data_IF_782906206005
#
_entry.id   IF_782906206005
#
_cell.length_a   1.000
_cell.length_b   1.000
_cell.length_c   1.000
_cell.angle_alpha   90.00
_cell.angle_beta   90.00
_cell.angle_gamma   90.00
#
_symmetry.space_group_name_H-M   'P 1'
#
loop_
_entity.id
_entity.type
_entity.pdbx_description
1 polymer ?
#
# COMPACT_ATOMS: atom_id res chain seq x y z
N UNK A 1 -29.16 -6.07 1.40
CA UNK A 1 -28.29 -5.48 2.87
C UNK A 1 -26.84 -4.47 2.03
N UNK A 2 -26.29 -5.05 1.34
CA UNK A 2 -25.75 -4.19 1.09
C UNK A 2 -25.71 -2.64 0.39
N UNK A 3 -26.94 -2.94 -0.43
CA UNK A 3 -27.43 -1.40 -1.13
C UNK A 3 -27.61 -0.42 0.07
N UNK A 4 -27.99 -0.60 0.96
CA UNK A 4 -28.63 -0.14 2.21
C UNK A 4 -27.48 0.68 2.65
N UNK A 5 -25.93 0.25 3.18
CA UNK A 5 -24.87 0.83 3.21
C UNK A 5 -24.67 2.30 2.60
N UNK A 6 -24.80 1.71 1.10
CA UNK A 6 -23.85 2.12 -0.19
C UNK A 6 -24.58 3.54 -0.14
N UNK A 7 -25.50 4.32 -0.35
CA UNK A 7 -25.75 5.44 -0.32
C UNK A 7 -25.79 6.19 0.93
N UNK A 8 -25.64 5.77 2.10
CA UNK A 8 -24.79 6.82 3.39
C UNK A 8 -23.66 6.66 3.08
N UNK A 9 -22.68 6.22 2.76
CA UNK A 9 -21.46 6.46 2.70
C UNK A 9 -20.98 7.22 1.23
N UNK A 10 -21.66 6.58 0.38
CA UNK A 10 -21.55 8.33 -0.80
C UNK A 10 -21.57 9.57 -0.44
N UNK A 11 -23.19 9.58 0.55
CA UNK A 11 -23.37 10.80 0.73
C UNK A 11 -22.20 11.61 1.70
N UNK A 12 -21.66 10.62 2.51
CA UNK A 12 -21.17 10.99 3.78
C UNK A 12 -19.31 11.23 3.34
N UNK A 13 -19.60 10.39 1.44
CA UNK A 13 -17.74 10.50 1.53
C UNK A 13 -17.92 12.02 0.30
N UNK A 14 -18.99 12.58 -0.10
CA UNK A 14 -19.30 13.36 -0.33
C UNK A 14 -19.22 14.99 -0.03
N UNK A 15 -19.80 14.79 1.22
CA UNK A 15 -19.86 15.73 2.48
C UNK A 15 -18.53 16.26 2.53
N UNK A 16 -17.53 14.91 2.57
CA UNK A 16 -16.45 14.43 3.78
C UNK A 16 -15.25 15.50 2.87
N UNK A 17 -15.18 14.67 0.87
CA UNK A 17 -14.66 15.35 -0.04
C UNK A 17 -14.83 17.18 -0.28
N UNK A 18 -16.06 17.62 -0.09
CA UNK A 18 -16.31 18.93 -0.61
C UNK A 18 -15.65 19.93 0.74
N UNK A 19 -16.04 19.30 2.08
CA UNK A 19 -15.74 20.25 3.48
C UNK A 19 -14.26 20.05 3.33
N UNK A 20 -13.19 18.92 2.89
CA UNK A 20 -11.81 18.88 2.72
C UNK A 20 -11.59 19.59 2.25
N UNK A 21 -11.90 19.55 0.38
CA UNK A 21 -11.30 20.79 -0.35
C UNK A 21 -11.90 21.98 -0.34
N UNK A 22 -12.85 22.29 0.25
CA UNK A 22 -13.37 23.93 0.32
C UNK A 22 -12.03 24.91 1.22
N UNK A 23 -11.19 23.55 2.38
CA UNK A 23 -10.58 24.39 3.21
C UNK A 23 -8.94 24.48 2.65
N UNK A 24 -8.54 22.89 2.15
CA UNK A 24 -7.07 22.66 1.53
C UNK A 24 -7.20 22.29 0.45
N UNK A 25 -7.68 22.67 -0.58
CA UNK A 25 -7.97 22.58 -2.21
C UNK A 25 -8.54 21.10 -2.56
N UNK A 26 -8.63 21.06 -4.11
CA UNK A 26 -8.80 19.69 -4.69
C UNK A 26 -7.90 19.18 -5.03
N UNK A 27 -6.88 19.27 -4.86
CA UNK A 27 -5.56 18.27 -5.67
C UNK A 27 -5.22 17.05 -5.40
N UNK A 28 -5.05 16.59 -5.99
CA UNK A 28 -4.73 15.18 -5.76
C UNK A 28 -3.58 15.36 -4.62
N UNK A 29 -3.37 13.72 -4.25
CA UNK A 29 -3.04 13.57 -2.60
C UNK A 29 -1.34 13.50 -2.94
N UNK A 30 -0.86 13.00 -4.47
CA UNK A 30 0.22 12.95 -5.12
C UNK A 30 0.50 14.02 -6.05
N UNK A 31 -0.47 15.16 -5.94
CA UNK A 31 -0.39 16.22 -7.25
C UNK A 31 -0.35 15.43 -8.53
N UNK A 32 -1.32 16.27 -9.11
CA UNK A 32 -1.35 16.14 -10.86
C UNK A 32 -0.18 15.34 -11.70
N UNK A 33 -0.35 14.40 -11.42
CA UNK A 33 0.73 13.35 -12.47
C UNK A 33 0.15 13.38 -13.82
N UNK A 34 0.08 13.98 -14.32
CA UNK A 34 -0.38 14.30 -15.52
C UNK A 34 0.42 13.53 -17.31
N UNK A 35 1.88 13.47 -16.41
CA UNK A 35 2.88 13.09 -17.47
C UNK A 35 2.91 11.54 -17.91
N UNK A 36 2.44 10.63 -17.96
CA UNK A 36 2.55 9.42 -17.54
C UNK A 36 1.46 8.71 -18.24
N UNK A 37 1.40 8.51 -19.27
CA UNK A 37 0.18 7.56 -19.84
C UNK A 37 1.09 6.22 -20.46
N UNK A 38 0.04 4.94 -20.13
CA UNK A 38 0.61 3.87 -20.97
C UNK A 38 0.01 3.63 -22.66
N UNK A 39 1.54 3.64 -22.90
CA UNK A 39 1.47 3.89 -24.22
C UNK A 39 1.65 2.74 -25.26
N UNK A 40 2.36 1.75 -24.89
CA UNK A 40 3.34 0.93 -25.46
C UNK A 40 2.68 -0.61 -25.05
N UNK A 41 1.99 -1.39 -25.67
CA UNK A 41 1.59 -2.92 -25.70
C UNK A 41 2.59 -3.75 -24.82
N UNK A 42 4.00 -3.61 -24.73
CA UNK A 42 4.70 -4.48 -24.61
C UNK A 42 5.59 -4.42 -23.31
N UNK A 43 4.91 -2.76 -22.91
CA UNK A 43 4.79 -2.44 -20.90
C UNK A 43 4.16 -3.52 -20.36
N UNK A 44 3.12 -3.81 -20.92
CA UNK A 44 2.18 -4.79 -20.29
C UNK A 44 2.81 -6.53 -19.26
N UNK A 45 4.18 -6.90 -20.41
CA UNK A 45 4.85 -7.97 -19.89
C UNK A 45 5.54 -7.59 -17.99
N UNK A 46 5.92 -6.18 -18.17
CA UNK A 46 6.43 -5.80 -17.27
C UNK A 46 5.63 -5.29 -16.11
N UNK A 47 4.11 -5.15 -16.00
CA UNK A 47 3.37 -4.86 -15.19
C UNK A 47 2.63 -6.13 -14.76
N UNK A 48 2.84 -7.35 -15.73
CA UNK A 48 2.67 -8.70 -14.98
C UNK A 48 3.57 -8.80 -13.85
N UNK A 49 5.01 -9.26 -14.50
CA UNK A 49 5.97 -9.09 -13.64
C UNK A 49 5.90 -8.32 -12.03
N UNK A 50 5.66 -6.89 -12.23
CA UNK A 50 5.10 -5.79 -11.22
C UNK A 50 3.88 -6.88 -10.35
N UNK A 51 3.52 -7.11 -11.23
CA UNK A 51 2.13 -8.23 -10.21
C UNK A 51 2.44 -8.93 -9.21
N UNK A 52 3.17 -9.96 -10.10
CA UNK A 52 3.77 -10.89 -9.43
C UNK A 52 4.89 -10.47 -8.00
N UNK A 53 5.48 -9.63 -8.50
CA UNK A 53 6.58 -9.54 -7.09
C UNK A 53 5.62 -8.67 -5.90
N UNK A 54 5.08 -7.58 -6.89
CA UNK A 54 3.33 -7.16 -6.10
C UNK A 54 2.71 -7.65 -5.09
N UNK A 55 2.13 -9.07 -5.63
CA UNK A 55 1.45 -10.55 -4.57
C UNK A 55 2.30 -10.59 -4.02
N UNK A 56 3.87 -10.93 -4.33
CA UNK A 56 4.77 -11.72 -3.23
C UNK A 56 4.80 -10.91 -1.71
N UNK A 57 5.02 -9.79 -2.27
CA UNK A 57 5.03 -8.13 -1.19
C UNK A 57 4.28 -8.52 -0.35
N UNK A 58 2.80 -8.60 -1.26
CA UNK A 58 1.63 -8.43 0.27
C UNK A 58 1.56 -9.57 0.88
N UNK A 59 1.62 -10.84 -0.06
CA UNK A 59 1.39 -11.94 0.97
C UNK A 59 2.30 -11.70 2.30
N UNK A 60 3.92 -11.52 1.99
CA UNK A 60 4.64 -11.35 3.34
C UNK A 60 4.51 -10.23 4.31
N UNK A 61 3.28 -8.98 3.95
CA UNK A 61 3.06 -8.34 4.49
C UNK A 61 2.27 -8.66 5.38
N UNK A 62 1.10 -9.75 5.05
CA UNK A 62 0.06 -10.18 5.53
C UNK A 62 1.05 -11.27 6.54
N UNK A 63 1.52 -11.99 6.06
CA UNK A 63 2.40 -13.12 7.37
C UNK A 63 3.17 -12.42 8.03
N UNK A 64 3.89 -11.68 8.46
CA UNK A 64 4.72 -10.90 8.91
C UNK A 64 3.98 -10.01 9.97
N UNK A 65 3.09 -9.34 9.50
CA UNK A 65 1.67 -8.91 10.33
C UNK A 65 1.22 -9.14 11.32
N UNK A 66 0.51 -10.25 10.91
CA UNK A 66 -0.07 -11.67 11.88
C UNK A 66 0.89 -12.50 12.72
N UNK A 67 2.38 -12.51 12.03
CA UNK A 67 3.00 -13.19 12.97
C UNK A 67 3.66 -12.70 14.16
N UNK A 68 3.88 -11.25 13.85
CA UNK A 68 3.98 -9.87 14.66
C UNK A 68 3.08 -10.06 15.98
N UNK A 69 1.97 -9.77 15.67
CA UNK A 69 1.07 -9.63 16.37
C UNK A 69 0.55 -10.81 17.22
N UNK A 70 0.91 -12.19 17.11
CA UNK A 70 1.14 -13.32 17.86
C UNK A 70 2.29 -13.26 18.52
N UNK A 71 3.49 -12.61 17.82
CA UNK A 71 4.53 -12.76 19.00
C UNK A 71 4.22 -11.42 20.08
N UNK A 72 3.34 -10.63 19.69
CA UNK A 72 3.37 -9.35 20.74
C UNK A 72 2.38 -10.52 21.91
N UNK A 73 1.47 -10.49 21.55
CA UNK A 73 0.25 -11.27 22.05
C UNK A 73 0.69 -12.57 23.28
N UNK A 74 2.32 -12.96 23.15
CA UNK A 74 3.03 -14.11 23.80
C UNK A 74 3.51 -13.58 24.90
N UNK A 75 3.63 -11.51 25.02
CA UNK A 75 4.56 -10.98 26.05
C UNK A 75 3.63 -10.73 27.25
N UNK A 76 2.73 -11.62 27.92
CA UNK A 76 2.06 -12.15 28.80
C UNK A 76 2.49 -11.19 30.44
N UNK A 77 3.87 -11.01 30.54
CA UNK A 77 4.91 -11.16 31.38
C UNK A 77 5.01 -9.18 31.47
N UNK A 78 4.63 -8.99 30.74
CA UNK A 78 4.79 -7.44 30.17
C UNK A 78 3.43 -6.58 30.53
N UNK A 79 3.31 -5.18 31.21
CA UNK A 79 2.11 -4.66 31.22
C UNK A 79 1.98 -4.26 30.23
N UNK A 80 0.29 -4.67 29.61
CA UNK A 80 -0.16 -4.22 28.72
C UNK A 80 -0.41 -2.67 27.63
N UNK A 81 0.09 -2.06 28.82
CA UNK A 81 0.33 -0.55 28.49
C UNK A 81 1.85 -0.29 28.05
N UNK A 82 3.16 -1.03 28.17
CA UNK A 82 4.42 -1.50 27.70
C UNK A 82 4.35 -1.48 26.45
N UNK A 83 3.34 -2.46 26.25
CA UNK A 83 3.56 -3.46 24.55
C UNK A 83 3.94 -2.27 23.80
N UNK A 84 2.60 -1.38 23.53
CA UNK A 84 3.27 -0.30 22.85
C UNK A 84 4.10 0.23 22.64
N UNK A 85 4.72 0.62 24.01
CA UNK A 85 6.20 1.15 24.19
C UNK A 85 7.77 0.92 23.14
N UNK A 86 7.28 -0.46 23.48
CA UNK A 86 8.76 -1.53 22.76
C UNK A 86 8.59 -1.37 21.41
N UNK A 87 7.32 -1.83 21.26
CA UNK A 87 6.93 -1.61 19.11
C UNK A 87 7.08 -0.36 18.86
N UNK A 88 6.95 0.65 19.50
CA UNK A 88 7.49 2.09 19.28
C UNK A 88 8.98 2.38 19.14
N UNK A 89 9.61 2.08 19.77
CA UNK A 89 11.18 1.97 20.70
C UNK A 89 11.67 1.34 19.02
N UNK A 90 11.06 0.41 18.49
CA UNK A 90 11.62 -0.83 17.45
C UNK A 90 11.56 0.16 16.49
N UNK A 91 10.35 1.04 16.08
CA UNK A 91 10.20 1.79 15.04
C UNK A 91 11.02 3.05 14.65
N UNK A 92 11.19 3.33 15.86
CA UNK A 92 12.03 4.82 16.31
C UNK A 92 13.70 4.13 16.08
N UNK A 93 14.09 2.53 16.27
CA UNK A 93 15.13 2.46 16.13
C UNK A 93 15.53 2.09 13.93
N UNK A 94 14.34 1.34 13.48
CA UNK A 94 14.26 1.38 12.19
C UNK A 94 14.63 2.62 11.67
N UNK A 95 13.56 3.54 11.74
CA UNK A 95 13.74 4.99 11.40
C UNK A 95 15.19 5.88 11.35
N UNK A 96 15.79 5.66 12.23
CA UNK A 96 16.96 6.18 12.19
C UNK A 96 17.83 5.68 11.18
N UNK A 97 17.66 4.24 10.78
CA UNK A 97 18.54 3.86 9.77
C UNK A 97 17.75 4.12 8.43
N UNK A 98 16.58 3.42 8.35
CA UNK A 98 15.40 3.94 7.02
C UNK A 98 14.45 4.87 6.99
N UNK A 99 14.93 6.17 7.33
CA UNK A 99 13.33 7.03 7.58
C UNK A 99 12.36 7.17 6.56
N UNK A 100 12.41 6.60 5.80
CA UNK A 100 11.18 6.63 5.02
C UNK A 100 10.21 5.16 5.22
N UNK A 101 10.71 4.78 6.22
CA UNK A 101 9.79 3.44 6.90
C UNK A 101 8.83 4.31 7.71
N UNK A 102 9.13 5.30 8.11
CA UNK A 102 7.89 6.42 9.27
C UNK A 102 7.07 6.41 9.11
N UNK A 103 6.12 7.30 9.41
CA UNK A 103 4.53 7.57 9.91
C UNK A 103 4.06 6.41 8.27
N UNK A 104 3.17 7.47 7.70
CA UNK A 104 1.99 6.85 6.62
C UNK A 104 3.02 6.16 5.38
N UNK A 105 4.35 7.45 4.80
CA UNK A 105 5.27 6.86 3.83
C UNK A 105 4.66 7.43 2.45
N UNK A 106 3.76 8.29 2.76
CA UNK A 106 3.35 8.86 1.61
C UNK A 106 4.30 9.83 0.73
N UNK A 107 4.99 10.26 1.26
CA UNK A 107 6.26 11.57 1.34
C UNK A 107 7.44 10.25 0.53
N UNK A 108 7.79 9.54 1.35
CA UNK A 108 8.55 8.69 0.42
C UNK A 108 8.09 8.31 -1.01
N UNK A 109 7.12 7.72 -0.87
CA UNK A 109 6.26 6.97 -1.93
C UNK A 109 6.54 8.20 -3.19
N UNK A 110 6.27 9.16 -2.82
CA UNK A 110 5.99 10.82 -3.55
C UNK A 110 7.78 11.18 -4.47
N UNK A 111 8.45 10.59 -3.52
CA UNK A 111 10.07 10.93 -3.89
C UNK A 111 10.50 9.32 -5.21
N UNK A 112 9.72 8.56 -4.62
CA UNK A 112 10.32 6.92 -5.40
C UNK A 112 9.55 7.59 -6.75
N UNK A 113 8.31 8.27 -6.95
CA UNK A 113 7.95 8.74 -8.39
C UNK A 113 8.86 9.57 -9.33
N UNK A 114 9.73 9.88 -8.61
CA UNK A 114 10.63 10.74 -9.68
C UNK A 114 11.94 10.03 -10.18
N UNK A 115 12.19 9.64 -11.50
CA UNK A 115 13.73 8.83 -11.62
C UNK A 115 14.89 10.13 -11.25
N UNK A 116 14.93 10.70 -10.88
CA UNK A 116 16.26 12.20 -10.35
C UNK A 116 16.12 11.66 -8.65
N UNK A 117 15.54 11.68 -8.12
CA UNK A 117 15.30 11.35 -6.57
C UNK A 117 15.76 9.68 -6.59
N UNK A 118 14.83 8.79 -6.92
CA UNK A 118 15.37 7.48 -7.23
C UNK A 118 16.76 6.72 -7.46
N UNK A 119 16.98 7.35 -8.60
CA UNK A 119 18.28 7.00 -8.95
C UNK A 119 19.29 7.53 -8.14
N UNK A 120 19.06 8.91 -7.18
CA UNK A 120 20.43 9.28 -6.61
C UNK A 120 20.28 8.48 -4.89
N UNK A 121 19.44 8.01 -4.92
CA UNK A 121 18.96 6.44 -3.39
C UNK A 121 19.94 5.28 -4.02
N UNK A 122 20.49 4.81 -2.67
CA UNK A 122 21.83 3.65 -3.00
C UNK A 122 20.46 2.80 -2.77
N UNK A 123 20.91 1.71 -4.33
CA UNK A 123 20.15 0.68 -4.68
C UNK A 123 19.69 -0.24 -3.48
N UNK A 124 20.39 -0.39 -1.77
CA UNK A 124 19.95 -1.40 -1.15
C UNK A 124 19.14 -0.33 -0.56
N UNK A 125 18.90 0.69 -0.29
CA UNK A 125 18.25 1.57 0.19
C UNK A 125 16.65 1.68 0.37
N UNK A 126 16.46 1.29 -1.54
CA UNK A 126 15.64 1.36 -2.35
C UNK A 126 14.66 0.00 -2.42
N UNK A 127 15.78 -0.85 -2.31
CA UNK A 127 15.71 -2.76 -2.12
C UNK A 127 14.98 -2.68 -0.68
N UNK A 128 15.05 -2.11 0.24
CA UNK A 128 14.69 -1.85 1.92
C UNK A 128 14.10 -1.90 1.87
N UNK A 129 12.96 -0.32 1.96
CA UNK A 129 12.17 0.65 1.86
C UNK A 129 11.04 -0.46 1.73
N UNK A 130 10.88 -1.22 1.07
CA UNK A 130 9.36 -2.37 1.46
C UNK A 130 9.46 -2.94 2.70
N UNK A 131 10.49 -3.65 3.04
CA UNK A 131 10.86 -4.37 3.84
C UNK A 131 10.24 -3.56 5.55
N UNK A 132 11.27 -2.96 5.25
CA UNK A 132 11.02 -1.63 6.63
C UNK A 132 9.94 -0.99 7.11
N UNK A 133 8.97 -1.17 6.09
CA UNK A 133 7.69 -0.76 6.03
C UNK A 133 6.67 -1.87 6.12
N UNK A 134 7.06 -2.83 5.76
CA UNK A 134 6.37 -4.03 6.76
C UNK A 134 6.81 -4.08 8.09
N UNK A 135 7.72 -4.06 8.32
CA UNK A 135 8.43 -4.52 9.90
C UNK A 135 8.02 -2.92 10.73
N UNK A 136 7.92 -2.11 10.07
CA UNK A 136 7.12 -0.32 11.00
C UNK A 136 5.75 -0.87 11.07
N UNK A 137 5.32 -1.37 10.47
CA UNK A 137 3.54 -1.22 10.63
C UNK A 137 3.54 -2.42 11.44
N UNK A 138 4.19 -3.87 11.54
CA UNK A 138 3.93 -4.72 12.04
C UNK A 138 4.56 -4.54 13.49
N UNK A 139 5.62 -3.58 13.92
CA UNK A 139 5.95 -2.98 15.38
C UNK A 139 4.90 -2.45 15.96
N UNK A 140 4.37 -1.20 15.20
CA UNK A 140 3.38 0.09 15.57
C UNK A 140 2.17 -0.81 15.93
N UNK A 141 1.19 -1.74 15.06
CA UNK A 141 0.30 -2.13 15.15
C UNK A 141 0.23 -3.09 15.99
N UNK A 142 1.29 -3.91 15.55
CA UNK A 142 0.98 -5.51 16.65
C UNK A 142 1.18 -5.62 17.53
N UNK A 143 1.92 -4.02 18.16
CA UNK A 143 1.99 -4.20 19.40
C UNK A 143 0.97 -3.37 20.45
N UNK A 144 -0.15 -3.10 19.70
CA UNK A 144 -1.13 -2.25 20.73
C UNK A 144 -1.37 -0.68 19.98
N UNK A 145 -0.73 -0.67 19.21
CA UNK A 145 -0.29 1.20 18.82
C UNK A 145 -1.59 1.28 18.29
N UNK A 146 -1.91 2.42 17.78
CA UNK A 146 -3.28 3.25 16.94
C UNK A 146 -2.74 3.05 15.83
N UNK A 147 -2.91 2.54 14.48
CA UNK A 147 -2.66 2.78 12.94
C UNK A 147 -3.89 2.45 12.58
N UNK A 148 -3.29 2.41 10.94
CA UNK A 148 -3.71 1.58 9.28
C UNK A 148 -3.07 0.44 8.85
N UNK A 149 -3.70 -0.39 8.73
CA UNK A 149 -2.64 -1.35 7.58
C UNK A 149 -2.76 -0.66 6.06
N UNK A 150 -3.97 -0.04 6.13
CA UNK A 150 -3.90 0.58 4.08
C UNK A 150 -3.09 1.51 4.30
N UNK A 151 -2.72 2.64 4.07
CA UNK A 151 -1.53 3.11 3.83
C UNK A 151 -0.29 2.69 3.57
N UNK A 152 0.12 1.86 4.78
CA UNK A 152 1.17 1.10 4.57
C UNK A 152 1.24 -0.08 3.36
N UNK A 153 0.32 -0.80 3.38
CA UNK A 153 -0.09 -1.57 1.92
C UNK A 153 0.44 -1.00 0.58
N UNK A 154 -0.21 0.30 0.41
CA UNK A 154 0.02 0.79 -0.85
C UNK A 154 1.14 1.62 -0.98
N UNK A 155 2.49 2.13 0.17
CA UNK A 155 3.23 2.32 0.24
C UNK A 155 4.08 1.00 0.37
N UNK A 156 4.04 -0.02 0.47
CA UNK A 156 5.06 -1.57 0.33
C UNK A 156 4.74 -1.37 -1.20
N UNK A 157 3.62 -1.73 -1.99
CA UNK A 157 3.27 -2.07 -3.44
C UNK A 157 3.96 -0.74 -4.07
N UNK A 158 4.24 0.61 -3.93
CA UNK A 158 4.85 1.54 -4.52
C UNK A 158 6.09 1.36 -4.03
N UNK A 159 6.86 1.53 -2.91
CA UNK A 159 8.30 1.37 -2.93
C UNK A 159 8.64 -0.40 -3.52
N UNK A 160 7.96 -1.36 -3.69
CA UNK A 160 8.23 -2.77 -4.64
C UNK A 160 8.07 -2.11 -6.30
N UNK A 161 7.10 -1.53 -6.35
CA UNK A 161 7.06 -0.76 -7.87
C UNK A 161 8.63 -0.46 -8.16
N UNK A 162 9.09 0.94 -7.27
CA UNK A 162 10.25 1.81 -7.17
C UNK A 162 11.77 0.90 -7.58
N UNK A 163 11.41 0.12 -6.50
CA UNK A 163 12.82 -1.26 -6.88
C UNK A 163 12.85 -1.76 -7.60
N UNK A 164 11.48 -2.42 -8.45
CA UNK A 164 11.35 -3.40 -9.46
C UNK A 164 12.31 -2.31 -10.46
N UNK A 165 11.33 -1.37 -10.65
CA UNK A 165 12.08 -0.56 -11.90
C UNK A 165 13.26 -0.10 -11.87
N UNK A 166 14.14 0.36 -10.80
CA UNK A 166 15.52 0.88 -10.26
C UNK A 166 16.38 -0.49 -10.96
N UNK A 167 15.56 -1.91 -10.82
CA UNK A 167 16.09 -3.34 -11.08
C UNK A 167 16.26 -3.24 -12.57
N UNK A 168 15.48 -2.72 -13.46
CA UNK A 168 15.02 -3.36 -14.54
C UNK A 168 15.27 -2.06 -15.55
N UNK A 169 16.01 -0.69 -14.94
CA UNK A 169 15.90 0.46 -15.95
C UNK A 169 17.05 0.00 -16.86
N UNK A 170 16.91 0.63 -17.89
CA UNK A 170 17.69 0.47 -19.07
C UNK A 170 17.97 -0.88 -20.27
N UNK A 171 16.44 -1.51 -19.37
CA UNK A 171 15.40 -3.15 -20.33
C UNK A 171 14.85 -2.04 -21.22
N UNK A 172 15.04 -2.63 -22.81
CA UNK A 172 13.93 -2.46 -24.11
C UNK A 172 11.88 -2.66 -23.07
N UNK A 173 11.40 -1.65 -23.69
CA UNK A 173 10.31 -1.70 -23.32
C UNK A 173 9.87 -1.11 -21.54
N UNK A 174 10.93 -0.83 -20.80
CA UNK A 174 10.43 -0.30 -19.57
C UNK A 174 10.24 1.34 -19.80
N UNK A 175 9.07 2.09 -19.13
CA UNK A 175 9.03 2.86 -19.38
C UNK A 175 9.85 4.18 -18.48
N UNK A 176 10.16 5.16 -19.05
CA UNK A 176 11.38 6.24 -18.48
C UNK A 176 11.17 6.81 -17.27
N UNK A 177 10.20 6.39 -17.02
CA UNK A 177 9.82 7.10 -15.60
C UNK A 177 9.68 6.21 -14.23
N UNK A 178 9.98 5.88 -13.63
CA UNK A 178 9.33 5.24 -12.06
C UNK A 178 7.97 5.41 -11.65
N UNK A 179 7.70 6.08 -11.81
CA UNK A 179 5.81 6.80 -11.66
C UNK A 179 4.68 5.78 -12.00
N UNK A 180 4.69 5.26 -13.29
CA UNK A 180 3.87 4.08 -13.46
C UNK A 180 3.96 2.63 -12.78
N UNK A 181 5.49 2.41 -12.46
CA UNK A 181 5.31 0.98 -11.86
C UNK A 181 5.08 1.54 -10.34
N UNK A 182 5.79 2.63 -9.60
CA UNK A 182 5.00 2.89 -8.04
C UNK A 182 3.38 2.98 -8.36
N UNK A 183 2.73 3.70 -9.05
CA UNK A 183 1.40 3.69 -9.30
C UNK A 183 0.80 2.32 -9.44
N UNK A 184 1.59 1.88 -10.25
CA UNK A 184 1.08 -0.28 -10.66
C UNK A 184 1.14 -1.02 -9.04
N UNK A 185 2.44 -0.30 -8.56
CA UNK A 185 3.10 -1.21 -7.35
C UNK A 185 1.94 -0.81 -6.66
N UNK A 186 1.38 0.15 -6.20
CA UNK A 186 0.41 0.56 -5.09
C UNK A 186 -0.85 -0.46 -5.29
N UNK A 187 -1.19 -0.17 -6.56
CA UNK A 187 -3.09 -0.70 -6.85
C UNK A 187 -2.92 -2.50 -6.94
N UNK A 188 -1.46 -3.15 -7.54
CA UNK A 188 -1.34 -4.45 -7.74
C UNK A 188 -1.09 -5.18 -5.57
N UNK A 189 0.14 -4.12 -4.96
CA UNK A 189 -0.10 -5.03 -3.80
C UNK A 189 -1.08 -4.81 -2.64
N UNK A 190 -1.92 -3.46 -2.56
CA UNK A 190 -2.66 -3.50 -2.11
C UNK A 190 -3.96 -3.71 -2.10
N UNK A 191 -4.77 -3.76 -3.36
CA UNK A 191 -5.70 -4.25 -4.03
C UNK A 191 -5.92 -5.75 -4.35
N UNK A 192 -4.53 -6.55 -4.18
CA UNK A 192 -5.10 -8.10 -3.74
C UNK A 192 -4.83 -8.19 -2.48
N UNK A 193 -4.05 -7.62 -1.45
CA UNK A 193 -4.59 -8.49 -0.11
C UNK A 193 -5.78 -7.72 0.53
N UNK A 194 -6.20 -6.78 0.42
CA UNK A 194 -7.28 -6.32 0.54
C UNK A 194 -8.75 -6.80 -0.02
N UNK A 195 -8.24 -7.39 -0.73
CA UNK A 195 -9.49 -8.38 -1.75
C UNK A 195 -10.51 -7.31 -2.76
N UNK A 196 -9.80 -5.81 -2.44
CA UNK A 196 -10.61 -5.15 -3.34
C UNK A 196 -10.22 -4.74 -4.56
N UNK A 197 -10.04 -4.86 -5.58
CA UNK A 197 -9.21 -4.70 -6.89
C UNK A 197 -10.10 -3.26 -7.13
N UNK A 198 -11.35 -3.31 -6.94
CA UNK A 198 -12.28 -2.36 -8.23
C UNK A 198 -11.96 -1.19 -7.45
N UNK A 199 -12.04 -1.01 -5.75
CA UNK A 199 -11.70 0.36 -4.83
C UNK A 199 -10.34 0.53 -4.92
N UNK A 200 -9.36 -0.27 -4.79
CA UNK A 200 -7.97 0.69 -4.76
C UNK A 200 -8.09 0.82 -6.19
N UNK A 201 -7.93 0.41 -7.31
CA UNK A 201 -8.24 1.16 -8.44
C UNK A 201 -7.99 2.76 -8.63
N UNK A 202 -9.90 2.98 -8.10
CA UNK A 202 -10.30 3.88 -8.42
C UNK A 202 -9.65 5.16 -7.38
N UNK A 203 -9.36 4.85 -6.14
CA UNK A 203 -8.68 5.33 -5.02
C UNK A 203 -6.98 5.51 -5.82
N UNK A 204 -6.53 4.93 -5.54
CA UNK A 204 -5.02 5.15 -6.92
C UNK A 204 -5.07 6.23 -7.76
N UNK A 205 -6.23 5.91 -8.47
CA UNK A 205 -6.48 6.69 -9.70
C UNK A 205 -6.22 8.72 -9.34
N UNK A 206 -7.37 8.35 -7.96
CA UNK A 206 -8.04 9.89 -7.79
C UNK A 206 -6.81 10.45 -6.94
N UNK A 207 -6.41 9.72 -5.95
CA UNK A 207 -4.65 9.96 -5.13
C UNK A 207 -3.71 10.63 -5.72
N UNK A 208 -3.49 10.08 -7.48
CA UNK A 208 -2.20 10.78 -8.14
C UNK A 208 -3.37 11.60 -9.36
N UNK A 209 -4.46 11.49 -9.35
CA UNK A 209 -4.80 12.39 -10.46
C UNK A 209 -4.72 11.71 -12.30
N UNK A 210 -4.19 10.76 -12.09
CA UNK A 210 -4.00 9.90 -13.22
C UNK A 210 -4.72 8.35 -13.72
N UNK A 211 -5.84 8.66 -14.33
CA UNK A 211 -6.21 6.87 -14.89
C UNK A 211 -6.34 6.32 -15.93
N UNK A 212 -5.23 7.29 -16.63
CA UNK A 212 -4.22 6.90 -17.60
C UNK A 212 -3.77 5.00 -17.14
N UNK A 213 -3.18 4.79 -15.76
CA UNK A 213 -2.92 3.52 -14.81
C UNK A 213 -4.03 2.67 -14.61
N UNK A 214 -5.16 3.29 -15.05
CA UNK A 214 -6.16 1.48 -14.18
C UNK A 214 -5.62 0.77 -15.04
N UNK A 215 -5.87 0.52 -16.67
CA UNK A 215 -5.44 -0.86 -17.63
C UNK A 215 -4.41 -1.36 -17.14
N UNK A 216 -3.55 -0.63 -17.20
CA UNK A 216 -2.07 -1.44 -16.76
C UNK A 216 -2.35 -2.05 -15.29
N UNK A 217 -2.98 -1.20 -13.91
CA UNK A 217 -3.20 -1.65 -12.96
C UNK A 217 -4.27 -2.62 -12.50
N UNK A 218 -5.01 -2.95 -13.63
CA UNK A 218 -6.25 -4.27 -13.57
C UNK A 218 -5.65 -5.38 -14.17
N UNK A 219 -4.52 -5.20 -14.76
CA UNK A 219 -3.72 -6.69 -15.28
C UNK A 219 -2.71 -6.48 -14.25
N UNK A 220 -2.25 -5.97 -13.24
CA UNK A 220 -1.17 -6.69 -12.20
C UNK A 220 -1.42 -6.45 -11.18
N UNK A 221 -3.03 -6.10 -10.57
CA UNK A 221 -3.67 -6.41 -9.57
C UNK A 221 -4.17 -7.86 -9.10
N UNK A 222 -4.65 -8.11 -11.18
CA UNK A 222 -5.17 -9.74 -11.13
C UNK A 222 -4.46 -10.85 -11.17
N UNK A 223 -3.33 -10.28 -11.45
CA UNK A 223 -1.74 -11.02 -11.45
C UNK A 223 -1.46 -11.53 -9.75
N UNK A 224 -1.73 -9.99 -8.93
CA UNK A 224 -1.23 -10.25 -7.67
C UNK A 224 -2.17 -10.82 -6.60
N UNK A 225 -3.72 -10.92 -6.88
CA UNK A 225 -4.55 -11.53 -6.71
C UNK A 225 -4.01 -13.15 -6.51
N UNK A 226 -3.72 -13.66 -7.74
CA UNK A 226 -3.47 -14.79 -7.72
C UNK A 226 -2.80 -15.65 -6.99
N UNK A 227 -1.32 -14.82 -6.90
CA UNK A 227 0.03 -14.86 -5.55
C UNK A 227 -0.52 -15.06 -4.32
N UNK A 228 -1.23 -13.80 -4.32
CA UNK A 228 -1.86 -13.74 -2.53
C UNK A 228 -2.90 -14.68 -2.17
N UNK A 229 -3.71 -15.45 -3.10
CA UNK A 229 -4.61 -16.76 -2.99
C UNK A 229 -5.87 -16.10 -1.92
N UNK A 230 -6.07 -17.27 -1.02
CA UNK A 230 -7.43 -16.60 0.21
C UNK A 230 -6.36 -15.37 1.44
N UNK A 231 -4.91 -15.38 1.03
CA UNK A 231 -4.72 -14.50 2.30
C UNK A 231 -5.21 -12.99 2.26
N UNK A 232 -5.30 -12.43 3.24
CA UNK A 232 -5.87 -11.07 3.36
C UNK A 232 -5.56 -10.38 4.48
N UNK A 233 -5.25 -9.06 4.69
CA UNK A 233 -4.83 -8.15 5.72
C UNK A 233 -6.30 -8.14 6.58
N UNK A 234 -7.42 -7.98 6.42
CA UNK A 234 -8.54 -8.59 6.97
C UNK A 234 -9.16 -9.75 7.47
N UNK A 235 -8.09 -10.62 7.45
CA UNK A 235 -8.68 -11.58 8.13
C UNK A 235 -9.65 -12.33 9.41
N UNK A 236 -8.98 -10.84 10.38
CA UNK A 236 -10.12 -10.82 11.44
C UNK A 236 -11.08 -9.95 11.24
N UNK A 237 -11.78 -9.85 10.13
CA UNK A 237 -13.20 -9.15 9.87
C UNK A 237 -13.85 -10.46 10.21
N UNK A 238 -14.83 -10.34 10.86
CA UNK A 238 -16.36 -11.47 10.44
C UNK A 238 -16.60 -11.32 9.48
N UNK A 239 -16.77 -12.90 8.42
CA UNK A 239 -17.07 -12.93 7.20
C UNK A 239 -18.73 -12.81 6.79
N UNK A 240 -19.54 -12.77 8.05
CA UNK A 240 -21.05 -12.65 8.06
C UNK A 240 -21.24 -11.84 9.41
N UNK A 241 -22.04 -10.70 8.52
CA UNK A 241 -22.91 -9.77 9.46
C UNK A 241 -23.95 -10.19 10.15
N UNK A 242 -24.37 -11.16 9.89
CA UNK A 242 -25.35 -12.24 10.56
C UNK A 242 -24.65 -12.49 11.93
N UNK A 243 -23.74 -13.06 12.11
CA UNK A 243 -23.01 -12.77 13.62
C UNK A 243 -23.20 -12.13 14.24
N UNK A 244 -23.72 -10.45 14.40
CA UNK A 244 -24.09 -9.47 15.02
C UNK A 244 -25.43 -9.66 15.28
N UNK A 245 -25.88 -10.37 14.53
CA UNK A 245 -27.10 -10.02 14.93
C UNK A 245 -28.04 -11.26 15.85
N UNK A 246 -27.06 -12.09 16.01
CA UNK A 246 -27.08 -13.37 16.55
C UNK A 246 -27.09 -13.78 18.50
N UNK A 247 -26.09 -12.34 18.47
CA UNK A 247 -25.08 -11.94 19.59
C UNK A 247 -26.20 -11.09 20.68
N UNK A 248 -27.25 -9.61 20.01
CA UNK A 248 -28.04 -9.30 20.70
C UNK A 248 -29.93 -10.40 20.63
#
# INVERSE_FOLDING_TARGET
MESDAIMPSLVSSIVAFVVFGSVYGFEPIFGSLSGVQFSQPLQLIWFVLLGLTAGLMGKLYVEVFYSGTTLFDRLDKVPGWLVPAIGGLGVGLLGLLIPAALGTGYGSVQQEMFANNLVRMPLLMVLAIPFAKILSTTLSIGSGGSGGVFGPGMVIGGATGAALWRLLEGLPGIPSSPMSFVIVGMIACFGAVAHAPLGVLLMVGEMTGNLSMLAPGMIAVAVAGRVVGDTSIYTSQLKDCLLYTSLS
#
